data_IF_493757923746
#
_entry.id   IF_493757923746
#
_cell.length_a   1.000
_cell.length_b   1.000
_cell.length_c   1.000
_cell.angle_alpha   90.00
_cell.angle_beta   90.00
_cell.angle_gamma   90.00
#
_symmetry.space_group_name_H-M   'P 1'
#
loop_
_entity.id
_entity.type
_entity.pdbx_description
1 polymer ?
#
# COMPACT_ATOMS: atom_id res chain seq x y z
N UNK A 1 7.19 10.98 20.00
CA UNK A 1 5.67 11.77 19.53
C UNK A 1 5.02 10.58 20.31
N UNK A 2 4.13 11.30 20.91
CA UNK A 2 2.89 10.17 21.45
C UNK A 2 2.07 9.24 20.74
N UNK A 3 1.75 8.00 21.45
CA UNK A 3 0.41 7.69 20.80
C UNK A 3 -0.54 8.35 20.62
N UNK A 4 -1.30 7.74 18.63
CA UNK A 4 -2.13 8.17 18.77
C UNK A 4 -3.59 7.45 19.29
N UNK A 5 -4.63 7.68 19.59
CA UNK A 5 -5.80 6.86 19.65
C UNK A 5 -7.12 7.48 19.33
N UNK A 6 -8.14 6.88 18.51
CA UNK A 6 -9.56 7.12 18.53
C UNK A 6 -9.58 7.34 17.21
N UNK A 7 -10.96 8.19 17.01
CA UNK A 7 -11.69 8.34 15.73
C UNK A 7 -11.90 10.00 15.77
N UNK A 8 -11.51 10.27 14.77
CA UNK A 8 -11.53 11.41 14.24
C UNK A 8 -10.30 12.13 13.01
N UNK A 9 -10.10 13.17 12.82
CA UNK A 9 -9.23 14.14 11.97
C UNK A 9 -8.06 14.65 12.64
N UNK A 10 -6.86 14.19 12.58
CA UNK A 10 -5.50 14.61 13.40
C UNK A 10 -4.30 15.04 12.26
N UNK A 11 -4.67 15.96 12.14
CA UNK A 11 -3.18 16.55 11.52
C UNK A 11 -1.97 16.30 12.57
N UNK A 12 -0.70 16.14 11.63
CA UNK A 12 0.77 16.17 12.75
C UNK A 12 1.92 16.09 11.35
N UNK A 13 2.88 16.91 11.88
CA UNK A 13 3.90 16.36 11.03
C UNK A 13 4.35 15.24 11.10
N UNK A 14 4.39 14.76 11.93
CA UNK A 14 4.84 12.84 12.46
C UNK A 14 4.20 12.80 13.69
N UNK A 15 3.51 11.54 13.66
CA UNK A 15 2.84 10.78 14.02
C UNK A 15 3.05 9.42 14.76
N UNK A 16 3.24 9.00 16.27
CA UNK A 16 3.85 7.83 16.76
C UNK A 16 2.59 7.02 16.21
N UNK A 17 2.75 5.47 16.81
CA UNK A 17 1.73 4.47 16.83
C UNK A 17 0.35 4.68 16.82
N UNK A 18 -0.42 4.80 15.93
CA UNK A 18 -1.48 4.92 15.70
C UNK A 18 -2.67 4.05 15.58
N UNK A 19 -3.83 4.02 16.48
CA UNK A 19 -4.62 3.01 16.56
C UNK A 19 -6.38 3.36 16.42
N UNK A 20 -6.83 2.89 15.70
CA UNK A 20 -7.87 3.04 15.45
C UNK A 20 -8.64 3.83 14.21
N UNK A 21 -9.76 4.52 14.02
CA UNK A 21 -10.90 4.69 12.61
C UNK A 21 -10.75 5.97 12.53
N UNK A 22 -10.18 6.39 11.22
CA UNK A 22 -10.27 8.28 11.31
C UNK A 22 -9.97 8.74 9.87
N UNK A 23 -9.48 10.00 9.85
CA UNK A 23 -8.55 10.48 8.87
C UNK A 23 -7.15 11.31 9.67
N UNK A 24 -6.37 10.58 9.07
CA UNK A 24 -4.83 10.77 9.82
C UNK A 24 -3.69 11.02 9.29
N UNK A 25 -3.94 12.48 8.60
CA UNK A 25 -2.61 13.66 7.60
C UNK A 25 -1.43 13.46 8.54
N UNK A 26 -0.78 13.28 7.84
CA UNK A 26 1.05 12.96 8.50
C UNK A 26 2.03 13.84 7.42
N UNK A 27 2.92 13.72 7.65
CA UNK A 27 4.19 13.57 7.01
C UNK A 27 4.95 12.31 7.33
N UNK A 28 5.39 12.36 8.52
CA UNK A 28 5.84 10.70 8.72
C UNK A 28 4.54 10.27 9.58
N UNK A 29 4.19 8.46 9.97
CA UNK A 29 3.47 8.63 10.24
C UNK A 29 4.03 6.40 10.71
N UNK A 30 4.68 6.65 11.98
CA UNK A 30 4.92 5.10 12.59
C UNK A 30 4.14 4.36 12.77
N UNK A 31 4.17 3.13 13.39
CA UNK A 31 3.29 2.03 13.31
C UNK A 31 1.61 2.18 13.21
N UNK A 32 0.87 1.48 12.40
CA UNK A 32 -0.44 2.32 11.79
C UNK A 32 -1.29 0.93 12.45
N UNK A 33 -2.27 1.15 13.16
CA UNK A 33 -3.22 -0.38 13.24
C UNK A 33 -4.73 0.30 13.37
N UNK A 34 -5.60 0.05 12.49
CA UNK A 34 -6.53 0.95 12.17
C UNK A 34 -7.34 0.34 10.63
N UNK A 35 -8.55 1.66 10.95
CA UNK A 35 -8.98 1.58 9.89
C UNK A 35 -9.29 3.01 9.33
N UNK A 36 -9.21 3.50 7.99
CA UNK A 36 -9.45 4.74 8.05
C UNK A 36 -8.31 5.25 6.34
N UNK A 37 -8.55 6.75 6.27
CA UNK A 37 -7.71 7.36 5.31
C UNK A 37 -6.46 7.92 6.07
N UNK A 38 -5.32 7.35 5.80
CA UNK A 38 -3.57 8.05 5.92
C UNK A 38 -2.57 8.39 4.89
N UNK A 39 -3.23 10.01 4.65
CA UNK A 39 -2.24 10.42 3.72
C UNK A 39 -1.26 10.78 4.37
N UNK A 40 -0.19 10.11 4.40
CA UNK A 40 1.74 10.16 4.71
C UNK A 40 2.60 10.57 3.44
N UNK A 41 3.92 11.56 3.73
CA UNK A 41 5.01 11.15 2.75
C UNK A 41 5.98 9.71 2.76
N UNK A 42 6.09 9.42 4.64
CA UNK A 42 6.78 8.29 4.68
C UNK A 42 5.75 7.38 5.88
N UNK A 43 5.50 6.34 5.74
CA UNK A 43 4.45 5.58 6.35
C UNK A 43 5.10 4.04 6.75
N UNK A 44 5.38 3.77 8.19
CA UNK A 44 6.13 2.30 8.87
C UNK A 44 5.03 1.61 8.55
N UNK A 45 5.24 0.43 9.67
CA UNK A 45 4.34 -0.65 9.13
C UNK A 45 2.72 -0.25 9.12
N UNK A 46 2.12 -1.00 8.76
CA UNK A 46 0.43 -0.82 8.39
C UNK A 46 -0.21 -2.16 8.72
N UNK A 47 -0.99 -1.77 9.46
CA UNK A 47 -1.99 -3.07 10.11
C UNK A 47 -3.30 -3.06 9.78
N UNK A 48 -4.49 -3.48 9.04
CA UNK A 48 -5.28 -3.08 9.10
C UNK A 48 -5.87 -2.68 7.63
N UNK A 49 -7.50 -1.63 7.47
CA UNK A 49 -7.91 -1.48 6.43
C UNK A 49 -7.89 0.01 5.68
N UNK A 50 -7.74 0.43 4.26
CA UNK A 50 -7.80 1.93 4.36
C UNK A 50 -7.22 2.25 2.72
N UNK A 51 -7.34 3.43 3.08
CA UNK A 51 -6.76 4.47 1.74
C UNK A 51 -5.35 4.49 1.95
N UNK A 52 -4.43 4.50 1.53
CA UNK A 52 -3.27 4.47 2.04
C UNK A 52 -2.53 5.69 1.24
N UNK A 53 -2.48 7.34 1.01
CA UNK A 53 -1.66 7.06 0.03
C UNK A 53 -0.58 7.61 0.34
N UNK A 54 0.47 7.27 -0.14
CA UNK A 54 2.38 8.17 0.23
C UNK A 54 3.50 8.08 -0.35
N UNK A 55 4.23 8.07 -0.21
CA UNK A 55 5.37 8.12 -1.35
C UNK A 55 6.22 6.97 -0.67
N UNK A 56 6.39 6.65 0.14
CA UNK A 56 6.98 5.81 0.76
C UNK A 56 5.96 4.85 1.85
N UNK A 57 6.01 3.19 1.82
CA UNK A 57 5.44 2.72 2.38
C UNK A 57 6.09 1.31 3.17
N UNK A 58 6.21 1.52 4.17
CA UNK A 58 6.54 0.41 5.04
C UNK A 58 5.72 -1.26 4.64
N UNK A 59 6.26 -2.18 5.37
CA UNK A 59 5.34 -3.58 5.60
C UNK A 59 3.87 -3.21 5.89
N UNK A 60 3.27 -3.73 4.62
CA UNK A 60 1.69 -3.58 4.85
C UNK A 60 1.16 -5.06 5.12
N UNK A 61 -0.14 -5.08 6.14
CA UNK A 61 -0.76 -6.15 6.56
C UNK A 61 -2.41 -5.41 6.48
N UNK A 62 -2.71 -6.35 5.36
CA UNK A 62 -4.51 -6.40 5.48
C UNK A 62 -5.13 -6.17 4.07
N UNK A 63 -6.05 -4.66 3.91
CA UNK A 63 -6.47 -4.20 2.81
C UNK A 63 -6.81 -3.09 2.62
N UNK A 64 -6.62 -2.68 1.61
CA UNK A 64 -6.84 -1.23 1.24
C UNK A 64 -6.89 -0.85 -0.40
N UNK A 65 -6.55 0.64 -0.65
CA UNK A 65 -6.28 0.97 -1.61
C UNK A 65 -4.71 2.18 -1.73
N UNK A 66 -3.69 1.53 -2.16
CA UNK A 66 -2.52 1.91 -2.21
C UNK A 66 -1.38 2.49 -3.08
N UNK A 67 -1.87 3.66 -3.16
CA UNK A 67 -1.04 5.07 -4.06
C UNK A 67 -0.07 4.95 -3.79
N UNK A 68 1.28 4.45 -3.89
CA UNK A 68 2.77 4.88 -3.63
C UNK A 68 3.91 5.14 -4.77
N UNK A 69 4.95 5.31 -4.25
CA UNK A 69 6.07 5.30 -5.24
C UNK A 69 6.64 4.00 -5.16
N UNK A 70 6.90 3.64 -3.85
CA UNK A 70 8.10 2.77 -2.95
C UNK A 70 6.37 1.77 -1.93
N UNK A 71 6.81 0.69 -1.89
CA UNK A 71 5.91 -0.37 -1.16
C UNK A 71 7.03 -0.80 -0.91
N UNK A 72 7.07 -1.49 0.49
CA UNK A 72 7.47 -2.77 1.04
C UNK A 72 6.84 -4.01 0.80
N UNK A 73 6.83 -5.06 1.77
CA UNK A 73 5.98 -6.15 1.64
C UNK A 73 5.12 -5.90 2.14
N UNK A 74 4.13 -6.80 1.01
CA UNK A 74 2.69 -6.76 1.23
C UNK A 74 2.03 -7.95 1.48
N UNK A 75 0.96 -7.96 2.54
CA UNK A 75 0.58 -9.55 2.96
C UNK A 75 -1.56 -8.96 2.80
N UNK A 76 -2.45 -9.71 1.69
CA UNK A 76 -3.34 -9.09 1.99
C UNK A 76 -4.03 -8.90 0.44
N UNK A 77 -4.35 -7.66 0.29
CA UNK A 77 -5.87 -7.56 -0.54
C UNK A 77 -5.72 -6.38 -0.72
N UNK A 78 -5.55 -5.57 -1.97
CA UNK A 78 -5.79 -4.17 -2.34
C UNK A 78 -5.42 -3.90 -4.02
N UNK A 79 -5.96 -2.57 -4.17
CA UNK A 79 -5.59 -2.06 -5.00
C UNK A 79 -4.33 -1.40 -5.04
N UNK A 80 -3.36 -1.26 -6.40
CA UNK A 80 -2.10 -0.98 -5.87
C UNK A 80 -1.58 -0.33 -7.09
N UNK A 81 -1.42 1.19 -6.74
CA UNK A 81 -1.02 1.89 -7.93
C UNK A 81 0.46 2.58 -7.54
N UNK A 82 1.71 1.97 -8.34
CA UNK A 82 2.88 2.19 -7.09
C UNK A 82 3.97 1.98 -8.41
N UNK A 83 5.15 2.59 -7.93
CA UNK A 83 6.11 2.47 -9.12
C UNK A 83 7.15 1.73 -8.79
N UNK A 84 7.44 1.42 -7.30
CA UNK A 84 8.10 0.31 -7.41
C UNK A 84 7.65 -0.47 -5.89
N UNK A 85 7.61 -1.46 -6.20
CA UNK A 85 6.40 -2.57 -5.47
C UNK A 85 7.46 -4.05 -4.80
N UNK A 86 7.77 -4.38 -3.85
CA UNK A 86 8.45 -5.24 -3.10
C UNK A 86 7.79 -6.49 -3.07
N UNK A 87 7.97 -7.83 -2.00
CA UNK A 87 7.33 -8.84 -2.63
C UNK A 87 6.04 -8.48 -1.72
N UNK A 88 4.97 -9.44 -2.49
CA UNK A 88 3.33 -9.04 -2.42
C UNK A 88 3.24 -11.21 -2.04
N UNK A 89 2.17 -10.82 -1.00
CA UNK A 89 1.67 -12.51 -0.64
C UNK A 89 -0.26 -11.96 -0.49
N UNK A 90 -0.93 -12.11 -1.20
CA UNK A 90 -2.30 -12.22 -1.46
C UNK A 90 -2.55 -12.07 -2.98
N UNK A 91 -3.70 -10.79 -2.38
CA UNK A 91 -4.69 -10.60 -4.06
C UNK A 91 -4.46 -9.36 -4.07
N UNK A 92 -4.88 -8.70 -6.13
CA UNK A 92 -4.56 -7.20 -6.15
C UNK A 92 -5.19 -7.24 -7.38
N UNK A 93 -5.31 -5.51 -7.70
CA UNK A 93 -5.55 -4.94 -8.90
C UNK A 93 -4.07 -4.69 -8.63
N UNK A 94 -3.17 -4.48 -9.53
CA UNK A 94 -1.83 -3.92 -9.75
C UNK A 94 -1.57 -3.27 -10.83
N UNK A 95 -1.39 -1.72 -10.88
CA UNK A 95 -0.63 -0.89 -12.04
C UNK A 95 0.66 -0.33 -11.19
N UNK A 96 1.60 -1.12 -11.86
CA UNK A 96 2.93 -0.64 -10.69
C UNK A 96 3.93 -1.24 -12.21
N UNK A 97 5.12 -0.19 -12.19
CA UNK A 97 6.07 -0.16 -13.17
C UNK A 97 6.91 -1.30 -12.45
N UNK A 98 7.69 -1.51 -11.51
CA UNK A 98 8.60 -2.41 -11.41
C UNK A 98 8.05 -3.43 -9.89
N UNK A 99 8.11 -4.50 -10.22
CA UNK A 99 7.24 -5.43 -9.40
C UNK A 99 8.22 -6.59 -8.99
N UNK A 100 8.01 -6.92 -7.63
CA UNK A 100 8.96 -7.88 -6.86
C UNK A 100 8.33 -9.01 -6.78
N UNK A 101 8.72 -10.51 -6.31
CA UNK A 101 7.54 -11.71 -5.97
C UNK A 101 6.47 -11.49 -5.56
N UNK A 102 5.69 -12.17 -6.44
CA UNK A 102 4.57 -12.33 -6.14
C UNK A 102 3.82 -13.68 -5.88
N UNK A 103 3.20 -13.70 -4.97
CA UNK A 103 2.68 -14.63 -4.54
C UNK A 103 1.23 -14.76 -4.27
N UNK A 104 -0.14 -15.32 -4.75
CA UNK A 104 -1.27 -15.18 -5.14
C UNK A 104 -1.98 -15.23 -6.19
N UNK A 105 -3.26 -14.41 -6.25
CA UNK A 105 -3.96 -13.93 -7.35
C UNK A 105 -3.94 -12.37 -7.60
N UNK A 106 -4.33 -12.03 -8.98
CA UNK A 106 -4.25 -10.61 -9.26
C UNK A 106 -4.52 -10.45 -10.49
N UNK A 107 -4.76 -9.13 -10.80
CA UNK A 107 -4.90 -8.25 -12.53
C UNK A 107 -3.53 -7.20 -12.50
N UNK A 108 -2.94 -7.48 -13.16
CA UNK A 108 -1.54 -7.05 -13.39
C UNK A 108 -1.46 -5.66 -14.55
N UNK A 109 -1.12 -4.87 -14.47
CA UNK A 109 -0.89 -3.82 -15.44
C UNK A 109 0.60 -3.34 -15.16
N UNK A 110 1.41 -3.78 -16.00
CA UNK A 110 3.42 -3.42 -15.35
C UNK A 110 4.02 -3.91 -16.15
N UNK A 111 5.38 -3.27 -16.03
CA UNK A 111 6.21 -2.77 -17.21
C UNK A 111 7.06 -4.04 -17.01
N UNK A 112 8.13 -4.10 -15.52
CA UNK A 112 8.65 -4.66 -15.29
C UNK A 112 8.22 -5.92 -14.00
N UNK A 113 8.65 -6.97 -14.17
CA UNK A 113 7.76 -8.39 -12.81
C UNK A 113 8.97 -9.01 -12.34
N UNK A 114 9.37 -8.88 -11.62
CA UNK A 114 9.87 -10.39 -10.74
C UNK A 114 8.91 -11.79 -10.87
N UNK A 115 9.16 -12.80 -10.19
CA UNK A 115 8.45 -14.13 -10.50
C UNK A 115 7.13 -14.22 -9.73
N UNK A 116 6.13 -14.99 -10.55
CA UNK A 116 4.91 -14.78 -9.82
C UNK A 116 4.39 -16.11 -9.62
N UNK A 117 3.75 -16.63 -8.60
CA UNK A 117 3.42 -17.94 -8.19
C UNK A 117 2.14 -17.66 -7.79
N UNK A 118 0.94 -18.58 -8.66
CA UNK A 118 0.12 -18.31 -8.78
C UNK A 118 -1.39 -18.00 -9.79
N UNK A 119 -2.38 -17.40 -9.31
CA UNK A 119 -3.09 -17.10 -10.70
C UNK A 119 -3.24 -15.52 -11.22
N UNK A 120 -2.63 -15.24 -12.18
CA UNK A 120 -2.85 -13.39 -12.81
C UNK A 120 -3.98 -13.62 -14.06
N UNK A 121 -3.99 -12.31 -14.11
CA UNK A 121 -4.38 -11.79 -15.47
C UNK A 121 -3.26 -10.97 -15.46
N UNK A 122 -2.53 -10.62 -16.66
CA UNK A 122 -1.32 -9.89 -17.15
C UNK A 122 -2.00 -8.81 -18.57
N UNK A 123 -1.88 -7.92 -18.82
CA UNK A 123 -1.80 -6.47 -19.61
C UNK A 123 -0.63 -5.93 -19.78
N UNK A 124 0.05 -5.87 -20.86
CA UNK A 124 0.84 -5.34 -21.07
C UNK A 124 0.66 -4.13 -21.67
N UNK A 125 1.89 -2.86 -21.93
CA UNK A 125 2.00 -1.81 -22.46
C UNK A 125 1.48 -1.46 -23.93
N UNK A 126 1.90 -3.08 -24.55
CA UNK A 126 1.65 -2.87 -26.03
C UNK A 126 -0.28 -2.53 -26.38
N UNK A 127 -1.19 -2.92 -25.76
CA UNK A 127 -2.48 -3.23 -25.91
C UNK A 127 -3.19 -1.55 -25.93
N UNK A 128 -2.59 -0.69 -25.92
CA UNK A 128 -2.40 0.60 -25.93
C UNK A 128 -2.38 1.46 -27.07
N UNK A 129 -2.24 1.14 -27.98
CA UNK A 129 -1.99 1.70 -29.65
C UNK A 129 -2.62 1.16 -30.45
N UNK A 130 -4.00 0.78 -30.30
CA UNK A 130 -5.12 0.21 -31.48
C UNK A 130 -6.33 0.80 -30.60
#
# INVERSE_FOLDING_TARGET
MGQTFGRGHFPSQEMGPTFGRGHFPSQEMGPTFGRGHFPSKEMGPTFGRGHFPSQEMGQTFGRGHFPSQEMGPTFGRGHFRIEEMGQTLGRGHFRIEEMGQTFGRGHFRIEEMGQTFGRGHFRGSDDLNN
#
